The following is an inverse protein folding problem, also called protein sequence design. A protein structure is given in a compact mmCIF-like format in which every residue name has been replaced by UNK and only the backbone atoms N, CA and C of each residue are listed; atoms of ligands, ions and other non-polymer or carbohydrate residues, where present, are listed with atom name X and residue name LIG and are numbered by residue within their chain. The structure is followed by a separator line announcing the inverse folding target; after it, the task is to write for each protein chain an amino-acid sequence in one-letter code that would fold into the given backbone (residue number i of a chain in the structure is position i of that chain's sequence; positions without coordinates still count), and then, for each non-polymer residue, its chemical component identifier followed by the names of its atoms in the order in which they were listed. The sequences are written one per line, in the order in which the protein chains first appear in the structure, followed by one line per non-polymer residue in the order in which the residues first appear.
data_IF_338809434433
#
_entry.id   IF_338809434433
#
_cell.length_a   1.000
_cell.length_b   1.000
_cell.length_c   1.000
_cell.angle_alpha   90.00
_cell.angle_beta   90.00
_cell.angle_gamma   90.00
#
_symmetry.space_group_name_H-M   'P 1'
#
loop_
_entity.id
_entity.type
_entity.pdbx_description
1 polymer ?
#
# COMPACT_ATOMS: atom_id res chain seq x y z
N UNK A 1 4.45 11.67 -23.91
CA UNK A 1 3.36 11.88 -22.60
C UNK A 1 3.75 10.15 -21.92
N UNK A 2 4.29 9.31 -22.91
CA UNK A 2 4.63 7.89 -22.31
C UNK A 2 5.67 8.22 -21.18
N UNK A 3 6.49 8.33 -21.79
CA UNK A 3 8.29 8.62 -20.88
C UNK A 3 7.37 9.14 -19.68
N UNK A 4 7.14 10.39 -19.57
CA UNK A 4 6.22 11.35 -18.26
C UNK A 4 5.34 9.92 -17.31
N UNK A 5 4.48 9.62 -18.15
CA UNK A 5 3.56 8.36 -17.31
C UNK A 5 4.22 7.38 -16.08
N UNK A 6 5.90 6.85 -17.46
CA UNK A 6 6.99 6.11 -16.69
C UNK A 6 7.52 6.42 -15.66
N UNK A 7 8.09 7.96 -15.54
CA UNK A 7 8.88 8.44 -14.96
C UNK A 7 8.02 8.60 -13.16
N UNK A 8 6.70 9.27 -13.62
CA UNK A 8 5.41 9.17 -12.34
C UNK A 8 5.20 7.98 -11.55
N UNK A 9 5.27 6.87 -12.78
CA UNK A 9 5.05 5.85 -12.13
C UNK A 9 5.80 5.31 -11.05
N UNK A 10 7.44 5.62 -11.93
CA UNK A 10 8.47 5.42 -10.99
C UNK A 10 8.82 6.13 -9.64
N UNK A 11 8.35 7.45 -9.37
CA UNK A 11 8.06 8.57 -7.97
C UNK A 11 7.32 7.64 -7.16
N UNK A 12 6.11 7.07 -8.01
CA UNK A 12 5.10 6.45 -7.38
C UNK A 12 5.04 5.45 -6.00
N UNK A 13 6.41 4.55 -7.32
CA UNK A 13 6.78 3.09 -6.68
C UNK A 13 7.77 3.19 -5.53
N UNK A 14 8.66 4.26 -6.31
CA UNK A 14 9.26 4.81 -4.85
C UNK A 14 8.99 5.71 -3.30
N UNK A 15 8.20 6.27 -3.87
CA UNK A 15 7.06 6.79 -2.65
C UNK A 15 6.37 6.02 -1.60
N UNK A 16 5.93 5.04 -2.26
CA UNK A 16 4.76 4.01 -1.58
C UNK A 16 5.98 3.20 -1.04
N UNK A 17 7.11 2.75 -1.70
CA UNK A 17 8.34 2.04 -1.13
C UNK A 17 8.73 2.59 -0.43
N UNK A 18 9.12 4.09 0.17
CA UNK A 18 9.38 4.40 1.44
C UNK A 18 8.52 4.48 2.32
N UNK A 19 7.21 4.85 2.05
CA UNK A 19 5.93 4.46 3.19
C UNK A 19 5.98 3.58 3.64
N UNK A 20 5.69 2.62 2.65
CA UNK A 20 5.30 1.09 3.34
C UNK A 20 6.88 0.90 4.48
N UNK A 21 7.84 1.22 3.99
CA UNK A 21 9.07 0.50 4.51
C UNK A 21 9.26 1.11 5.69
N UNK A 22 8.92 2.28 5.71
CA UNK A 22 8.65 3.15 7.17
C UNK A 22 7.91 2.91 8.08
N UNK A 23 6.48 2.69 7.62
CA UNK A 23 5.34 2.03 8.70
C UNK A 23 5.88 0.71 8.96
N UNK A 24 6.18 -0.35 8.17
CA UNK A 24 6.22 -1.32 8.50
C UNK A 24 7.39 -1.60 9.41
N UNK A 25 8.37 -0.60 9.73
CA UNK A 25 9.90 -0.55 10.97
C UNK A 25 8.80 0.12 11.75
N UNK A 26 7.99 0.96 11.62
CA UNK A 26 7.42 1.52 12.94
C UNK A 26 6.20 0.21 13.41
N UNK A 27 5.32 -0.45 12.85
CA UNK A 27 4.90 -1.73 13.22
C UNK A 27 5.81 -2.89 14.07
N UNK A 28 6.91 -2.92 13.49
CA UNK A 28 7.64 -3.85 14.44
C UNK A 28 8.36 -3.05 15.80
N UNK A 29 8.63 -1.75 15.32
CA UNK A 29 9.58 -1.19 16.48
C UNK A 29 8.26 -0.77 17.41
N UNK A 30 7.68 -0.22 17.54
CA UNK A 30 6.61 0.78 17.98
C UNK A 30 5.07 0.34 17.93
N UNK A 31 4.25 -0.90 17.99
CA UNK A 31 3.09 -1.11 17.55
C UNK A 31 2.39 -0.53 18.54
N UNK A 32 2.65 -0.10 19.42
CA UNK A 32 2.00 0.54 20.55
C UNK A 32 1.93 1.87 20.25
N UNK A 33 2.47 2.39 19.64
CA UNK A 33 2.91 3.80 19.10
C UNK A 33 1.64 4.04 17.92
N UNK A 34 1.68 3.06 16.94
CA UNK A 34 0.53 3.22 15.84
C UNK A 34 -0.99 2.80 16.35
N UNK A 35 -0.77 1.77 17.02
CA UNK A 35 -2.36 1.48 17.76
C UNK A 35 -3.35 3.00 18.45
N UNK A 36 -2.45 3.82 19.19
CA UNK A 36 -2.54 4.97 19.74
C UNK A 36 -2.95 6.17 18.73
N UNK A 37 -2.07 6.07 17.12
CA UNK A 37 -1.98 7.17 16.39
C UNK A 37 -3.56 6.65 15.69
N UNK A 38 -3.68 5.50 15.46
CA UNK A 38 -5.42 5.26 14.84
C UNK A 38 -6.29 4.90 15.62
N UNK A 39 -6.45 5.31 17.35
CA UNK A 39 -7.18 5.61 18.11
C UNK A 39 -7.68 3.89 18.59
N UNK A 40 -6.56 2.97 18.09
CA UNK A 40 -7.38 1.62 18.82
C UNK A 40 -6.86 1.96 20.74
N UNK A 41 -8.06 1.26 21.79
CA UNK A 41 -7.77 1.46 22.61
C UNK A 41 -7.84 -0.18 23.48
N UNK A 42 -6.76 -0.26 24.46
CA UNK A 42 -6.60 -1.43 24.66
C UNK A 42 -6.82 -2.85 23.92
N UNK A 43 -5.85 -2.62 23.09
CA UNK A 43 -5.93 -4.03 22.89
C UNK A 43 -4.70 -5.02 23.08
N UNK A 44 -5.56 -6.09 23.10
CA UNK A 44 -4.71 -7.69 23.95
C UNK A 44 -3.60 -7.40 23.66
N UNK A 45 -2.05 -7.36 24.42
CA UNK A 45 -1.00 -7.43 24.28
C UNK A 45 -0.07 -8.62 23.03
N UNK A 46 -0.93 -9.61 22.81
CA UNK A 46 -0.79 -10.18 21.65
C UNK A 46 -1.20 -9.61 20.17
N UNK A 47 -1.93 -8.89 20.36
CA UNK A 47 -2.32 -8.09 18.76
C UNK A 47 -0.89 -7.43 18.36
N UNK A 48 -0.12 -6.46 19.08
CA UNK A 48 0.95 -6.27 19.06
C UNK A 48 2.19 -7.18 17.95
N UNK A 49 1.93 -8.33 18.55
CA UNK A 49 2.85 -9.81 17.64
C UNK A 49 2.31 -9.83 16.19
N UNK A 50 0.63 -9.59 16.05
CA UNK A 50 -0.12 -9.70 14.75
C UNK A 50 0.55 -8.45 13.93
N UNK A 51 0.48 -7.08 14.47
CA UNK A 51 1.01 -5.84 13.98
C UNK A 51 2.32 -5.82 13.70
N UNK A 52 3.41 -6.50 14.17
CA UNK A 52 4.82 -6.85 13.82
C UNK A 52 4.66 -7.82 12.72
N UNK A 53 4.42 -8.57 12.74
CA UNK A 53 4.20 -9.37 11.24
C UNK A 53 3.66 -8.64 10.29
N UNK A 54 3.05 -8.05 10.40
CA UNK A 54 2.10 -7.12 9.54
C UNK A 54 3.58 -6.33 9.03
N UNK A 55 4.16 -5.55 9.81
CA UNK A 55 4.71 -4.55 9.39
C UNK A 55 6.36 -5.09 8.57
N UNK A 56 6.27 -6.89 9.04
CA UNK A 56 7.20 -7.57 8.39
C UNK A 56 6.89 -7.59 7.14
N UNK A 57 5.51 -7.98 6.38
CA UNK A 57 4.81 -7.86 5.28
C UNK A 57 5.24 -6.48 4.78
N UNK A 58 5.38 -5.09 5.07
CA UNK A 58 5.23 -4.13 4.88
C UNK A 58 6.55 -3.62 4.47
N UNK A 59 7.71 -3.91 5.65
CA UNK A 59 9.09 -3.63 5.26
C UNK A 59 9.44 -4.10 3.75
N UNK A 60 9.25 -5.65 3.47
CA UNK A 60 9.48 -6.18 2.35
C UNK A 60 8.93 -5.88 1.10
N UNK A 61 7.61 -5.76 1.67
CA UNK A 61 6.81 -5.22 0.19
C UNK A 61 7.54 -3.38 0.05
N UNK A 62 7.96 -2.95 0.70
CA UNK A 62 8.56 -1.71 0.49
C UNK A 62 10.04 -1.86 -0.42
N UNK A 63 10.55 -3.03 0.29
CA UNK A 63 12.20 -3.06 -1.12
C UNK A 63 11.49 -3.45 -2.22
N UNK A 64 10.83 -4.54 -1.91
CA UNK A 64 10.09 -5.15 -3.18
C UNK A 64 9.68 -3.48 -4.53
N UNK A 65 9.13 -2.90 -3.48
CA UNK A 65 8.71 -1.20 -4.77
C UNK A 65 9.58 -0.61 -4.68
N UNK A 66 10.89 -0.56 -4.33
CA UNK A 66 11.82 0.18 -4.57
C UNK A 66 12.82 -0.48 -5.69
N UNK A 67 12.64 -1.91 -5.68
CA UNK A 67 12.81 -3.02 -6.81
C UNK A 67 12.54 -2.23 -7.94
N UNK A 68 11.46 -2.47 -8.11
CA UNK A 68 10.67 -1.97 -9.26
C UNK A 68 10.16 -0.92 -9.80
N UNK A 69 10.59 -0.03 -9.18
CA UNK A 69 10.85 1.62 -9.45
C UNK A 69 12.01 1.63 -10.05
N UNK A 70 13.44 1.21 -10.46
CA UNK A 70 14.14 1.08 -10.87
C UNK A 70 13.93 0.71 -12.81
N UNK A 71 12.74 -0.17 -12.74
CA UNK A 71 12.66 -0.77 -14.26
C UNK A 71 11.09 -1.27 -13.91
N UNK A 72 10.25 0.00 -14.65
CA UNK A 72 8.60 -0.46 -13.77
C UNK A 72 8.08 -1.57 -14.81
N UNK A 73 8.57 -1.66 -16.10
CA UNK A 73 8.28 -2.17 -17.42
C UNK A 73 8.70 -3.73 -17.13
N UNK A 74 9.65 -3.88 -16.94
CA UNK A 74 9.69 -4.98 -16.13
C UNK A 74 9.56 -6.05 -14.91
N UNK A 75 8.86 -4.87 -14.32
CA UNK A 75 8.07 -5.48 -13.08
C UNK A 75 6.93 -5.06 -12.82
N UNK A 76 6.30 -5.11 -14.00
CA UNK A 76 5.26 -4.78 -13.76
C UNK A 76 4.34 -5.57 -13.05
N UNK A 77 4.16 -6.85 -12.45
CA UNK A 77 3.52 -7.43 -11.11
C UNK A 77 3.58 -6.50 -10.10
N UNK A 78 4.54 -5.91 -10.00
CA UNK A 78 4.60 -4.98 -8.91
C UNK A 78 3.85 -3.91 -8.08
N UNK A 79 3.27 -3.43 -9.78
CA UNK A 79 2.41 -2.45 -10.00
C UNK A 79 0.72 -3.15 -9.80
N UNK A 80 0.56 -4.36 -10.25
CA UNK A 80 -0.59 -5.06 -9.89
C UNK A 80 -0.65 -5.53 -8.39
N UNK A 81 0.46 -5.50 -8.09
CA UNK A 81 0.16 -6.26 -6.48
C UNK A 81 0.00 -4.59 -5.76
N UNK A 82 0.13 -3.86 -5.87
CA UNK A 82 0.06 -2.09 -5.68
C UNK A 82 -1.38 -1.82 -5.71
N UNK A 83 -1.76 -2.17 -6.71
CA UNK A 83 -3.64 -2.13 -7.35
C UNK A 83 -4.60 -2.68 -6.13
N UNK A 84 -4.08 -4.58 -6.57
CA UNK A 84 -4.67 -5.60 -5.56
C UNK A 84 -4.67 -5.07 -4.03
N UNK A 85 -3.76 -4.57 -3.77
CA UNK A 85 -3.29 -3.85 -1.93
C UNK A 85 -4.24 -3.52 -1.88
N UNK A 86 -4.23 -2.13 -2.75
CA UNK A 86 -4.95 -1.07 -1.95
C UNK A 86 -6.26 -1.36 -2.34
N UNK A 87 -6.80 -2.56 -3.26
CA UNK A 87 -8.57 -2.57 -3.03
C UNK A 87 -8.74 -3.28 -2.45
N UNK A 88 -7.95 -4.44 -1.93
CA UNK A 88 -8.21 -5.44 -0.83
C UNK A 88 -7.93 -4.64 0.24
N UNK A 89 -7.63 -3.44 0.68
CA UNK A 89 -7.44 -2.79 1.81
C UNK A 89 -8.55 -1.71 1.86
N UNK A 90 -8.70 -1.18 1.59
CA UNK A 90 -9.95 -0.99 0.93
C UNK A 90 -11.99 -1.60 1.17
N UNK A 91 -11.59 -2.65 0.57
CA UNK A 91 -12.60 -3.46 0.56
C UNK A 91 -12.53 -4.19 1.85
N UNK A 92 -11.76 -4.51 2.79
CA UNK A 92 -11.29 -4.52 3.92
C UNK A 92 -11.72 -3.56 5.49
N UNK A 93 -11.73 -2.62 5.13
CA UNK A 93 -11.75 -1.15 5.46
C UNK A 93 -13.20 -0.92 5.90
N UNK A 94 -13.94 -1.23 4.80
CA UNK A 94 -15.21 -0.77 4.36
C UNK A 94 -16.16 -2.21 4.96
N UNK A 95 -15.73 -3.83 4.76
CA UNK A 95 -16.18 -4.48 5.60
C UNK A 95 -16.48 -4.24 7.27
N UNK A 96 -15.20 -3.96 7.42
CA UNK A 96 -15.20 -3.74 9.11
C UNK A 96 -15.91 -2.60 9.48
N UNK A 97 -15.79 -1.93 9.10
CA UNK A 97 -16.50 0.03 9.20
C UNK A 97 -17.78 -0.52 9.58
N UNK A 98 -18.80 -1.36 8.08
CA UNK A 98 -20.19 -2.04 7.96
C UNK A 98 -20.30 -2.55 9.13
N UNK A 99 -19.76 -3.73 9.64
CA UNK A 99 -19.70 -4.28 10.51
C UNK A 99 -19.55 -3.61 11.91
N UNK A 100 -19.44 -2.75 12.34
CA UNK A 100 -18.80 -1.22 13.55
C UNK A 100 -17.60 -2.60 13.84
N UNK A 101 -16.65 -3.14 13.55
CA UNK A 101 -15.45 -3.62 14.01
C UNK A 101 -14.58 -2.63 14.20
N UNK A 102 -14.85 -1.92 13.27
CA UNK A 102 -14.00 -0.34 13.94
C UNK A 102 -14.62 1.06 13.60
N UNK A 103 -14.47 1.99 14.13
CA UNK A 103 -15.03 3.42 13.73
C UNK A 103 -14.68 3.72 12.20
N UNK A 104 -15.30 4.62 11.88
CA UNK A 104 -14.81 5.73 11.07
C UNK A 104 -13.27 6.42 11.08
N UNK A 105 -13.17 6.84 12.31
CA UNK A 105 -12.19 7.23 12.79
C UNK A 105 -10.70 6.48 12.71
N UNK A 106 -11.05 5.18 13.15
CA UNK A 106 -9.35 4.42 12.70
C UNK A 106 -9.69 3.89 11.13
N UNK A 107 -10.64 3.82 11.00
CA UNK A 107 -10.50 3.16 9.45
C UNK A 107 -9.93 4.14 8.14
N UNK A 108 -10.89 5.21 8.06
CA UNK A 108 -11.25 6.24 7.10
C UNK A 108 -9.67 6.40 7.03
N UNK A 109 -8.69 6.95 7.40
CA UNK A 109 -7.34 7.20 6.89
C UNK A 109 -6.28 6.38 6.05
N UNK A 110 -6.08 4.98 6.27
CA UNK A 110 -6.07 3.87 5.80
C UNK A 110 -7.09 3.23 4.19
N UNK A 111 -8.26 3.41 4.54
CA UNK A 111 -9.19 3.37 3.57
C UNK A 111 -8.63 4.35 2.38
N UNK A 112 -8.76 5.71 2.52
CA UNK A 112 -8.76 7.18 1.77
C UNK A 112 -7.60 6.88 0.89
N UNK A 113 -6.12 6.60 1.77
CA UNK A 113 -5.52 6.49 0.86
C UNK A 113 -4.95 4.99 0.07
N UNK A 114 -5.01 3.99 0.54
CA UNK A 114 -5.62 2.58 -0.29
C UNK A 114 -6.06 2.76 -1.54
N UNK A 115 -7.45 3.94 -1.29
CA UNK A 115 -8.05 4.04 -2.60
C UNK A 115 -7.51 4.70 -3.58
N UNK A 116 -7.23 5.82 -2.93
CA UNK A 116 -5.61 7.14 -3.63
C UNK A 116 -4.48 6.04 -4.10
N UNK A 117 -3.89 5.47 -3.61
CA UNK A 117 -2.86 4.64 -4.36
C UNK A 117 -3.05 3.75 -5.71
N UNK A 118 -4.53 2.90 -5.00
CA UNK A 118 -4.70 2.03 -6.27
C UNK A 118 -5.43 2.57 -7.37
N UNK A 119 -6.59 3.58 -7.36
CA UNK A 119 -6.26 4.63 -8.32
C UNK A 119 -4.98 5.38 -9.18
N UNK A 120 -4.35 5.30 -8.76
CA UNK A 120 -2.92 6.45 -9.58
C UNK A 120 -2.16 5.17 -9.79
N UNK A 121 -2.25 3.90 -9.71
CA UNK A 121 -1.23 2.76 -10.00
C UNK A 121 -2.17 2.54 -11.30
N UNK A 122 -3.50 2.32 -11.05
CA UNK A 122 -4.37 1.95 -12.16
C UNK A 122 -4.08 3.41 -13.38
N UNK A 123 -4.54 4.29 -13.12
CA UNK A 123 -4.18 6.04 -14.03
C UNK A 123 -2.53 5.83 -14.62
N UNK A 124 -1.66 5.35 -13.88
CA UNK A 124 -0.22 5.22 -14.39
C UNK A 124 -0.51 3.89 -15.37
N UNK A 125 -1.32 2.76 -14.74
CA UNK A 125 -0.72 1.48 -15.08
C UNK A 125 -0.14 1.53 -17.04
N UNK A 126 0.74 0.62 -17.13
CA UNK A 126 1.81 0.84 -18.73
C UNK A 126 0.92 -0.20 -19.14
N UNK A 127 -0.07 0.40 -20.49
CA UNK A 127 -0.73 -0.17 -21.47
C UNK A 127 0.53 -0.59 -22.70
N UNK A 128 0.62 -1.92 -22.98
CA UNK A 128 1.37 -2.05 -24.08
C UNK A 128 0.66 -1.46 -25.30
N UNK A 129 1.36 -0.50 -26.39
CA UNK A 129 0.90 -0.25 -27.32
C UNK A 129 0.61 -1.02 -28.89
N UNK A 130 -0.60 -0.95 -29.18
CA UNK A 130 -1.17 -1.90 -30.18
C UNK A 130 0.30 -2.02 -31.32
N UNK A 131 0.64 -3.08 -31.55
CA UNK A 131 1.69 -3.41 -32.39
C UNK A 131 0.82 -3.09 -33.74
N UNK A 132 0.93 -1.54 -34.87
CA UNK A 132 0.47 -1.90 -36.05
C UNK A 132 1.24 -2.78 -37.01
N UNK A 133 -0.20 -3.79 -37.33
CA UNK A 133 0.56 -5.22 -37.93
C UNK A 133 0.41 -4.11 -38.96
N UNK A 134 1.13 -4.01 -39.98
CA UNK A 134 1.39 -3.76 -41.35
C UNK A 134 1.51 -4.52 -42.22
#
# INVERSE_FOLDING_TARGET
MQNMKLSLLRYLLMIDAAILFLLGALLILAPSQVERAFHFQDLPPAVGYMIGLWGCVFASLGIGYAVAATDPLRHIVWVQVGIARGALECILGLIYLGRGIVTFQQSSFGVIVAALISIAYIALYPRPQPVNKT
#
